data_IF_753110348064
#
_entry.id   IF_753110348064
#
_cell.length_a   1.000
_cell.length_b   1.000
_cell.length_c   1.000
_cell.angle_alpha   90.00
_cell.angle_beta   90.00
_cell.angle_gamma   90.00
#
_symmetry.space_group_name_H-M   'P 1'
#
loop_
_entity.id
_entity.type
_entity.pdbx_description
1 polymer ?
#
# COMPACT_ATOMS: atom_id res chain seq x y z
N UNK A 1 -12.69 -10.74 11.51
CA UNK A 1 -12.23 -10.68 9.93
C UNK A 1 -13.35 -9.28 9.66
N UNK A 2 -14.66 -9.24 10.12
CA UNK A 2 -15.92 -8.30 9.50
C UNK A 2 -15.65 -7.11 9.42
N UNK A 3 -15.38 -6.54 10.66
CA UNK A 3 -14.85 -5.11 11.19
C UNK A 3 -13.24 -4.66 10.57
N UNK A 4 -12.58 -5.47 9.82
CA UNK A 4 -11.43 -5.31 9.47
C UNK A 4 -11.94 -5.01 7.95
N UNK A 5 -12.85 -5.79 7.63
CA UNK A 5 -12.95 -5.58 6.32
C UNK A 5 -14.14 -4.33 6.20
N UNK A 6 -14.64 -3.27 6.82
CA UNK A 6 -15.35 -2.38 7.07
C UNK A 6 -14.81 -1.44 7.09
N UNK A 7 -13.79 -1.54 8.04
CA UNK A 7 -12.57 -0.40 8.53
C UNK A 7 -11.80 0.09 7.11
N UNK A 8 -11.57 -1.30 6.54
CA UNK A 8 -10.74 -1.28 4.91
C UNK A 8 -11.35 -0.42 4.11
N UNK A 9 -13.02 -1.06 3.83
CA UNK A 9 -14.11 -0.05 2.64
C UNK A 9 -13.86 1.48 2.70
N UNK A 10 -13.91 1.78 4.10
CA UNK A 10 -14.16 3.38 4.62
C UNK A 10 -12.86 3.90 4.39
N UNK A 11 -12.05 3.27 4.93
CA UNK A 11 -10.37 3.88 4.10
C UNK A 11 -10.06 4.00 3.05
N UNK A 12 -10.68 2.98 2.23
CA UNK A 12 -10.35 2.98 0.91
C UNK A 12 -11.48 4.69 -0.24
N UNK A 13 -12.86 4.80 0.78
CA UNK A 13 -13.54 6.21 0.49
C UNK A 13 -12.96 7.35 0.99
N UNK A 14 -12.57 7.14 2.30
CA UNK A 14 -11.54 8.21 2.49
C UNK A 14 -10.60 9.18 1.90
N UNK A 15 -9.92 7.93 1.80
CA UNK A 15 -8.61 8.46 0.51
C UNK A 15 -8.90 8.95 -0.81
N UNK A 16 -9.67 8.47 -1.09
CA UNK A 16 -10.30 8.60 -2.70
C UNK A 16 -10.82 10.47 -2.63
N UNK A 17 -11.54 10.37 -1.32
CA UNK A 17 -12.10 11.67 -1.26
C UNK A 17 -11.13 12.73 -0.71
N UNK A 18 -9.89 12.88 0.21
CA UNK A 18 -9.39 13.41 0.66
C UNK A 18 -8.05 13.61 0.22
N UNK A 19 -7.48 12.35 -0.16
CA UNK A 19 -6.09 11.94 -1.04
C UNK A 19 -5.93 11.88 -2.22
N UNK A 20 -7.22 12.09 -2.83
CA UNK A 20 -7.29 11.95 -4.34
C UNK A 20 -6.74 10.48 -5.07
N UNK A 21 -6.78 9.35 -4.06
CA UNK A 21 -6.48 8.24 -3.95
C UNK A 21 -7.18 7.61 -4.89
N UNK A 22 -5.94 7.00 -6.12
CA UNK A 22 -6.48 6.02 -7.36
C UNK A 22 -6.11 4.57 -6.88
N UNK A 23 -7.20 3.82 -7.74
CA UNK A 23 -7.06 2.49 -7.93
C UNK A 23 -5.98 2.00 -9.08
N UNK A 24 -4.99 1.65 -8.42
CA UNK A 24 -4.26 0.86 -9.35
C UNK A 24 -4.63 0.18 -11.19
N UNK A 25 -6.06 -0.13 -10.84
CA UNK A 25 -6.38 -1.03 -12.09
C UNK A 25 -7.96 -0.48 -12.05
N UNK A 26 -8.51 -0.94 -13.37
CA UNK A 26 -10.11 -0.92 -13.03
C UNK A 26 -11.00 -2.59 -12.78
N UNK A 27 -9.75 -3.72 -13.48
CA UNK A 27 -10.10 -4.81 -13.37
C UNK A 27 -9.22 -5.90 -12.76
N UNK A 28 -9.57 -7.15 -11.79
CA UNK A 28 -8.67 -7.73 -11.39
C UNK A 28 -7.67 -8.14 -12.30
N UNK A 29 -6.65 -8.05 -11.42
CA UNK A 29 -4.84 -8.91 -11.95
C UNK A 29 -4.75 -9.83 -11.47
N UNK A 30 -5.43 -10.67 -10.54
CA UNK A 30 -5.13 -11.75 -10.12
C UNK A 30 -4.55 -13.14 -10.83
N UNK A 31 -5.02 -13.15 -12.37
CA UNK A 31 -5.39 -14.02 -13.19
C UNK A 31 -3.84 -13.32 -14.67
N UNK A 32 -3.35 -12.40 -14.03
CA UNK A 32 -2.01 -12.42 -15.07
C UNK A 32 -2.23 -11.49 -16.02
N UNK A 33 -3.62 -10.90 -16.38
CA UNK A 33 -3.81 -10.27 -17.42
C UNK A 33 -3.94 -8.77 -17.92
N UNK A 34 -3.12 -7.89 -16.86
CA UNK A 34 -2.83 -6.37 -16.20
C UNK A 34 -1.82 -6.26 -16.12
N UNK A 35 -1.08 -5.07 -16.91
CA UNK A 35 -0.05 -3.99 -16.02
C UNK A 35 -0.86 -3.13 -15.18
N UNK A 36 -0.78 -3.57 -13.71
CA UNK A 36 -0.93 -2.23 -13.11
C UNK A 36 -1.12 -1.12 -13.39
N UNK A 37 -1.28 0.11 -13.21
CA UNK A 37 -1.16 1.28 -13.73
C UNK A 37 0.15 2.09 -12.77
N UNK A 38 1.19 2.34 -14.03
CA UNK A 38 2.31 3.64 -13.37
C UNK A 38 1.77 4.68 -12.99
N UNK A 39 1.35 4.82 -11.81
CA UNK A 39 0.56 6.42 -11.12
C UNK A 39 1.97 7.47 -11.53
N UNK A 40 1.33 8.68 -11.31
CA UNK A 40 2.43 10.10 -11.58
C UNK A 40 2.96 9.69 -10.12
N UNK A 41 4.16 10.37 -10.38
CA UNK A 41 5.11 10.62 -8.47
C UNK A 41 4.19 11.59 -7.65
N UNK A 42 3.90 10.69 -6.57
CA UNK A 42 3.13 11.54 -5.60
C UNK A 42 1.80 10.82 -5.58
N UNK A 43 1.45 10.25 -6.71
CA UNK A 43 -0.29 9.80 -6.61
C UNK A 43 0.06 8.53 -5.17
N UNK A 44 -0.96 8.48 -4.90
CA UNK A 44 -1.57 7.42 -3.85
C UNK A 44 -2.15 5.63 -3.94
N UNK A 45 -1.53 5.32 -4.91
CA UNK A 45 -2.58 3.91 -5.30
C UNK A 45 -3.17 2.70 -4.12
N UNK A 46 -4.81 3.08 -3.83
CA UNK A 46 -5.49 1.98 -3.60
C UNK A 46 -5.08 0.44 -3.42
N UNK A 47 -5.33 0.11 -2.43
CA UNK A 47 -4.83 -1.91 -2.30
C UNK A 47 -6.46 -2.62 -3.11
N UNK A 48 -6.12 -3.32 -4.23
CA UNK A 48 -7.60 -4.28 -4.82
C UNK A 48 -7.47 -5.49 -4.14
N UNK A 49 -8.95 -5.96 -3.79
CA UNK A 49 -8.64 -7.24 -3.69
C UNK A 49 -10.71 -8.03 -4.41
N UNK A 50 -10.22 -8.61 -5.17
CA UNK A 50 -11.32 -9.27 -6.24
C UNK A 50 -11.83 -10.66 -5.80
N UNK A 51 -11.40 -11.12 -4.68
CA UNK A 51 -12.03 -12.46 -3.79
C UNK A 51 -12.99 -12.05 -2.90
N UNK A 52 -14.29 -13.12 -3.07
CA UNK A 52 -15.65 -12.86 -2.30
C UNK A 52 -15.68 -14.12 -1.53
N UNK A 53 -16.77 -14.42 -0.36
CA UNK A 53 -16.93 -15.43 0.10
C UNK A 53 -15.56 -15.62 0.80
N UNK A 54 -15.38 -17.03 0.58
CA UNK A 54 -13.86 -17.63 1.38
C UNK A 54 -12.75 -17.58 1.45
N UNK A 55 -12.54 -17.05 0.14
CA UNK A 55 -11.26 -16.40 -0.60
C UNK A 55 -11.12 -14.93 -0.20
N UNK A 56 -12.05 -14.45 0.66
CA UNK A 56 -12.29 -12.65 0.78
C UNK A 56 -10.72 -12.13 1.76
N UNK A 57 -10.16 -11.03 1.57
CA UNK A 57 -9.34 -10.53 1.94
C UNK A 57 -9.39 -10.46 3.20
N UNK A 58 -8.37 -11.12 4.14
CA UNK A 58 -8.28 -10.73 5.79
C UNK A 58 -8.27 -9.62 6.40
N UNK A 59 -7.17 -8.40 5.44
CA UNK A 59 -6.79 -7.28 5.91
C UNK A 59 -6.03 -7.03 7.22
N UNK A 60 -5.57 -8.37 6.96
CA UNK A 60 -4.06 -8.18 8.13
C UNK A 60 -3.92 -6.72 8.44
N UNK A 61 -3.11 -6.04 7.53
CA UNK A 61 -2.69 -4.92 7.30
C UNK A 61 -3.26 -4.21 5.74
N UNK A 62 -3.26 -2.45 5.95
CA UNK A 62 -3.76 -1.64 4.66
C UNK A 62 -2.66 -1.01 4.12
N UNK A 63 -2.51 -1.59 3.45
CA UNK A 63 -1.52 -1.36 2.31
C UNK A 63 -1.33 -0.24 1.04
N UNK A 64 -0.96 0.97 1.53
CA UNK A 64 -1.50 1.69 -0.13
C UNK A 64 0.72 1.54 -0.81
N UNK A 65 -0.13 1.89 -2.01
CA UNK A 65 1.49 2.35 -2.68
C UNK A 65 1.44 3.93 -2.96
N UNK A 66 3.04 4.50 -2.72
CA UNK A 66 2.98 5.88 -3.07
C UNK A 66 3.77 6.13 -4.10
N UNK A 67 3.68 6.49 -5.37
CA UNK A 67 4.35 6.15 -6.31
C UNK A 67 5.75 7.49 -5.92
N UNK A 68 6.46 6.93 -7.07
CA UNK A 68 8.29 7.94 -7.16
C UNK A 68 8.95 7.81 -5.97
N UNK A 69 10.41 7.88 -6.29
CA UNK A 69 11.36 7.30 -5.14
C UNK A 69 10.92 8.85 -3.70
N UNK A 70 11.28 7.96 -2.89
CA UNK A 70 11.37 9.20 -1.32
C UNK A 70 10.18 9.33 -0.95
N UNK A 71 8.73 8.91 -1.84
CA UNK A 71 7.69 9.59 -1.24
C UNK A 71 6.80 8.97 -0.49
N UNK A 72 6.82 8.07 0.00
CA UNK A 72 6.51 6.91 0.90
C UNK A 72 7.16 7.04 1.99
N UNK A 73 8.71 7.80 2.18
CA UNK A 73 8.96 8.19 3.01
C UNK A 73 8.47 9.64 3.86
N UNK A 74 8.12 10.53 2.82
CA UNK A 74 7.97 11.62 2.83
C UNK A 74 6.59 11.78 3.40
N UNK A 75 6.02 11.06 2.76
CA UNK A 75 4.30 10.62 3.54
C UNK A 75 4.25 10.17 4.92
N UNK A 76 5.16 9.32 4.90
CA UNK A 76 5.16 8.30 6.75
C UNK A 76 5.99 9.83 7.38
N UNK A 77 6.58 10.61 7.35
CA UNK A 77 7.14 12.06 8.01
C UNK A 77 5.87 12.72 8.48
N UNK A 78 5.20 12.84 6.92
CA UNK A 78 4.21 13.84 7.36
C UNK A 78 2.93 13.08 8.10
N UNK A 79 2.40 12.41 8.10
CA UNK A 79 1.66 11.34 8.73
C UNK A 79 1.91 11.51 10.69
N UNK A 80 3.75 11.05 10.83
CA UNK A 80 4.47 10.67 11.85
C UNK A 80 4.07 12.20 12.86
N UNK A 81 4.30 13.74 12.11
CA UNK A 81 4.51 14.35 12.69
C UNK A 81 3.10 15.29 13.12
N UNK A 82 1.72 14.40 12.46
CA UNK A 82 0.48 14.15 13.34
C UNK A 82 0.04 13.77 14.21
N UNK A 83 0.62 12.61 14.60
CA UNK A 83 0.78 11.66 15.30
C UNK A 83 0.47 10.60 14.69
N UNK A 84 0.11 10.21 13.21
CA UNK A 84 -0.73 8.87 12.91
C UNK A 84 0.84 7.99 12.67
N UNK A 85 0.44 6.81 13.45
CA UNK A 85 1.42 6.00 13.00
C UNK A 85 1.33 5.14 11.78
N UNK A 86 2.46 5.04 11.14
CA UNK A 86 2.33 4.18 10.19
C UNK A 86 3.68 3.03 9.80
N UNK A 87 3.65 2.02 9.42
CA UNK A 87 4.84 0.82 9.53
C UNK A 87 5.16 0.34 8.01
N UNK A 88 6.78 0.47 8.15
CA UNK A 88 6.75 -0.05 6.92
C UNK A 88 7.72 -1.32 6.85
N UNK A 89 7.12 -2.73 6.72
CA UNK A 89 7.69 -3.64 6.92
C UNK A 89 8.52 -4.27 5.84
N UNK A 90 8.56 -4.19 4.33
CA UNK A 90 9.81 -4.39 3.56
C UNK A 90 10.67 -3.26 3.02
N UNK A 91 11.81 -2.95 3.73
CA UNK A 91 12.02 -1.06 3.65
C UNK A 91 13.53 -1.43 2.15
N UNK A 92 13.63 -2.61 1.89
CA UNK A 92 14.03 -3.26 0.84
C UNK A 92 13.67 -4.38 0.09
N UNK A 93 13.80 -4.97 -1.17
CA UNK A 93 13.62 -5.90 -1.46
C UNK A 93 14.05 -7.05 -1.15
N UNK A 94 13.72 -8.63 -1.14
CA UNK A 94 14.21 -9.45 -0.72
C UNK A 94 15.82 -9.66 -1.06
N UNK A 95 16.06 -10.01 -2.10
CA UNK A 95 16.96 -10.04 -2.48
C UNK A 95 18.33 -9.20 -1.89
N UNK A 96 17.62 -7.59 -1.78
CA UNK A 96 19.12 -6.50 -1.34
C UNK A 96 19.08 -6.29 0.48
N UNK A 97 18.57 -7.46 0.56
CA UNK A 97 18.86 -7.58 1.98
C UNK A 97 20.24 -8.08 2.38
N UNK A 98 20.53 -7.88 3.15
CA UNK A 98 22.29 -7.88 3.55
C UNK A 98 22.83 -9.42 3.35
N UNK A 99 21.63 -10.33 4.03
CA UNK A 99 22.28 -11.64 4.20
C UNK A 99 21.75 -12.25 2.66
N UNK A 100 21.99 -12.06 1.42
CA UNK A 100 22.10 -12.41 0.24
C UNK A 100 23.03 -12.02 -0.74
N UNK A 101 23.57 -12.35 -1.67
CA UNK A 101 24.75 -11.97 -2.35
C UNK A 101 24.49 -10.81 -2.96
N UNK A 102 25.35 -10.34 -3.08
CA UNK A 102 25.16 -8.67 -3.57
C UNK A 102 25.46 -8.62 -5.43
N UNK A 103 25.42 -9.97 -6.30
CA UNK A 103 25.58 -10.08 -7.20
C UNK A 103 24.07 -10.61 -8.65
N UNK A 104 23.03 -10.68 -7.13
CA UNK A 104 21.57 -11.21 -7.90
C UNK A 104 21.17 -10.52 -8.86
N UNK A 105 20.37 -10.88 -9.58
CA UNK A 105 19.68 -10.04 -10.84
C UNK A 105 19.08 -8.90 -10.15
N UNK A 106 18.51 -8.05 -11.45
CA UNK A 106 17.55 -7.35 -11.09
C UNK A 106 15.94 -7.51 -10.69
N UNK A 107 15.50 -7.15 -10.01
CA UNK A 107 13.79 -7.36 -9.72
C UNK A 107 12.76 -6.26 -9.39
N UNK A 108 12.56 -5.36 -10.47
CA UNK A 108 12.60 -4.11 -11.01
C UNK A 108 11.06 -3.80 -10.15
N UNK A 109 10.70 -5.00 -10.04
CA UNK A 109 8.59 -4.85 -9.63
C UNK A 109 8.91 -4.60 -8.16
N UNK A 110 9.94 -5.73 -7.43
CA UNK A 110 10.18 -5.70 -5.97
C UNK A 110 10.76 -4.58 -5.52
N UNK A 111 11.74 -4.16 -6.21
CA UNK A 111 12.75 -2.86 -5.73
C UNK A 111 11.79 -1.37 -5.72
N UNK A 112 10.93 -1.39 -6.67
CA UNK A 112 9.67 -0.24 -6.86
C UNK A 112 8.87 -0.06 -6.09
N UNK A 113 7.98 -1.66 -5.24
CA UNK A 113 7.15 -2.09 -4.57
C UNK A 113 7.77 -2.03 -3.29
N UNK A 114 8.87 -2.25 -3.24
CA UNK A 114 9.17 -1.90 -1.60
C UNK A 114 9.73 -0.47 -1.06
N UNK A 115 10.19 0.34 -1.82
CA UNK A 115 10.05 1.56 -1.80
C UNK A 115 9.20 2.43 -1.88
N UNK A 116 8.05 1.95 -2.19
CA UNK A 116 6.60 2.88 -2.40
C UNK A 116 5.49 2.36 -1.60
N UNK A 117 5.50 1.32 -1.28
CA UNK A 117 4.38 0.78 -0.13
C UNK A 117 4.78 0.93 1.68
N UNK A 118 3.71 1.52 2.06
CA UNK A 118 3.37 2.39 3.04
C UNK A 118 2.07 1.71 4.20
N UNK A 119 2.03 0.87 5.35
CA UNK A 119 1.04 0.14 5.78
C UNK A 119 0.24 1.66 6.68
N UNK A 120 -1.33 1.50 6.47
CA UNK A 120 -1.31 2.56 7.45
C UNK A 120 -2.60 2.09 9.03
N UNK A 121 -2.71 2.48 9.61
CA UNK A 121 -4.19 2.32 10.91
C UNK A 121 -5.09 1.85 10.32
N UNK A 122 -5.27 0.39 10.41
CA UNK A 122 -6.44 -0.02 9.73
C UNK A 122 -8.16 0.02 10.75
N UNK A 123 -7.26 0.16 12.49
CA UNK A 123 -8.50 0.15 13.45
C UNK A 123 -7.85 1.41 14.27
N UNK A 124 -8.86 1.47 15.51
CA UNK A 124 -8.44 2.81 16.63
C UNK A 124 -9.24 3.71 15.97
N UNK A 125 -8.19 4.75 16.58
CA UNK A 125 -8.35 6.31 16.74
C UNK A 125 -7.44 6.59 15.41
N UNK A 126 -6.39 6.10 15.59
CA UNK A 126 -5.25 6.33 14.19
C UNK A 126 -6.37 6.69 12.91
N UNK A 127 -6.87 5.34 12.39
CA UNK A 127 -7.67 5.26 11.50
C UNK A 127 -8.79 6.35 11.04
N UNK A 128 -9.21 6.80 12.22
CA UNK A 128 -10.48 7.95 12.16
C UNK A 128 -9.59 9.43 12.08
N UNK A 129 -8.25 9.47 12.19
CA UNK A 129 -7.60 11.05 12.16
C UNK A 129 -7.00 10.92 10.90
N UNK A 130 -7.24 9.59 9.58
CA UNK A 130 -7.41 9.67 8.53
C UNK A 130 -8.52 9.71 7.63
N UNK A 131 -9.43 9.59 8.52
CA UNK A 131 -11.13 9.70 7.79
C UNK A 131 -10.98 11.62 7.81
#
# INVERSE_FOLDING_TARGET
LKKRQESAGRLMKVLREKWSAVMPTESCVCQGQGEAGSGKPGEVLLPFSCHAGAGEHTWNQFVIRVVGPGKRDALREKLSSQGIQTEVYYPRAMHEQDCFPKNLESFPVAERLSGGILALPLLGKACLQLA
#
